data_IF_864279148195
#
_entry.id   IF_864279148195
#
_cell.length_a   1.000
_cell.length_b   1.000
_cell.length_c   1.000
_cell.angle_alpha   90.00
_cell.angle_beta   90.00
_cell.angle_gamma   90.00
#
_symmetry.space_group_name_H-M   'P 1'
#
loop_
_entity.id
_entity.type
_entity.pdbx_description
1 polymer ?
#
# COMPACT_ATOMS: atom_id res chain seq x y z
N UNK A 1 -11.54 19.18 -9.60
CA UNK A 1 -12.44 18.28 -10.44
C UNK A 1 -11.79 17.54 -11.81
N UNK A 2 -10.67 17.50 -11.86
CA UNK A 2 -10.32 16.50 -13.19
C UNK A 2 -9.42 15.69 -13.09
N UNK A 3 -9.80 14.50 -12.09
CA UNK A 3 -8.62 13.20 -12.18
C UNK A 3 -9.30 11.79 -11.92
N UNK A 4 -10.11 11.53 -12.86
CA UNK A 4 -11.10 9.80 -11.96
C UNK A 4 -11.05 9.36 -13.31
N UNK A 5 -10.41 9.23 -13.78
CA UNK A 5 -10.48 8.58 -15.40
C UNK A 5 -9.67 7.32 -15.63
N UNK A 6 -8.61 7.42 -14.86
CA UNK A 6 -6.94 6.43 -15.47
C UNK A 6 -7.60 4.82 -14.78
N UNK A 7 -8.50 4.96 -13.93
CA UNK A 7 -8.15 3.78 -13.32
C UNK A 7 -8.66 2.63 -13.52
N UNK A 8 -10.09 2.92 -14.43
CA UNK A 8 -11.48 1.72 -15.20
C UNK A 8 -10.26 0.70 -16.31
N UNK A 9 -9.07 1.31 -16.27
CA UNK A 9 -8.61 0.55 -17.81
C UNK A 9 -7.87 -1.01 -17.30
N UNK A 10 -7.34 -1.15 -16.15
CA UNK A 10 -6.56 -1.73 -15.05
C UNK A 10 -7.91 -3.36 -15.23
N UNK A 11 -9.30 -3.00 -15.23
CA UNK A 11 -10.04 -4.39 -14.44
C UNK A 11 -10.47 -4.49 -15.31
N UNK A 12 -10.27 -4.21 -17.22
CA UNK A 12 -11.04 -5.09 -18.08
C UNK A 12 -10.36 -6.42 -18.38
N UNK A 13 -9.21 -6.78 -18.11
CA UNK A 13 -8.89 -7.92 -19.12
C UNK A 13 -9.33 -9.19 -18.19
N UNK A 14 -9.88 -9.49 -17.44
CA UNK A 14 -9.69 -10.84 -16.31
C UNK A 14 -10.63 -11.50 -16.20
N UNK A 15 -11.51 -11.69 -17.26
CA UNK A 15 -12.50 -12.93 -17.17
C UNK A 15 -13.09 -13.56 -18.47
N UNK A 16 -12.12 -14.32 -18.83
CA UNK A 16 -12.65 -15.48 -19.64
C UNK A 16 -12.78 -17.04 -19.26
N UNK A 17 -14.18 -17.35 -19.35
CA UNK A 17 -14.32 -18.34 -18.53
C UNK A 17 -13.68 -20.21 -19.31
N UNK A 18 -13.51 -20.60 -18.40
CA UNK A 18 -13.60 -22.34 -19.37
C UNK A 18 -14.00 -23.39 -18.13
N UNK A 19 -14.97 -23.67 -18.19
CA UNK A 19 -15.52 -25.18 -18.03
C UNK A 19 -15.12 -26.63 -18.56
N UNK A 20 -14.71 -27.38 -17.99
CA UNK A 20 -13.95 -28.76 -18.54
C UNK A 20 -13.50 -29.91 -17.77
N UNK A 21 -14.11 -30.86 -18.08
CA UNK A 21 -14.17 -32.10 -16.80
C UNK A 21 -13.54 -33.39 -17.12
N UNK A 22 -12.56 -34.33 -15.98
CA UNK A 22 -12.01 -35.33 -15.91
C UNK A 22 -10.94 -35.93 -16.45
N UNK A 23 -10.50 -36.34 -15.12
CA UNK A 23 -9.67 -37.92 -15.44
C UNK A 23 -8.28 -38.25 -15.78
N UNK A 24 -7.60 -38.68 -14.84
CA UNK A 24 -6.41 -39.53 -14.55
C UNK A 24 -5.51 -39.88 -15.56
N UNK A 25 -3.99 -40.38 -15.45
CA UNK A 25 -3.29 -40.26 -14.55
C UNK A 25 -1.89 -40.15 -14.07
N UNK A 26 -1.11 -40.53 -13.11
CA UNK A 26 0.03 -39.98 -12.73
C UNK A 26 1.25 -40.76 -13.79
N UNK A 27 1.77 -40.36 -13.88
CA UNK A 27 3.28 -40.03 -15.04
C UNK A 27 4.13 -39.51 -13.78
N UNK A 28 5.29 -40.27 -13.18
CA UNK A 28 6.26 -40.41 -12.73
C UNK A 28 7.68 -39.35 -13.71
N UNK A 29 8.20 -38.56 -13.64
CA UNK A 29 9.60 -38.18 -14.40
C UNK A 29 10.17 -37.32 -13.52
N UNK A 30 11.63 -37.86 -13.83
CA UNK A 30 13.62 -37.98 -12.77
C UNK A 30 13.59 -36.66 -12.48
N UNK A 31 13.83 -36.80 -11.54
CA UNK A 31 15.16 -35.96 -10.41
C UNK A 31 16.21 -35.19 -11.87
N UNK A 32 16.17 -34.00 -12.28
CA UNK A 32 17.43 -33.12 -12.92
C UNK A 32 17.98 -32.56 -11.62
N UNK A 33 19.26 -32.54 -11.83
CA UNK A 33 19.73 -32.07 -10.80
C UNK A 33 20.77 -30.59 -11.40
N UNK A 34 20.81 -29.87 -10.89
CA UNK A 34 22.17 -28.76 -11.08
C UNK A 34 21.47 -27.93 -11.64
N UNK A 35 20.72 -26.38 -11.14
CA UNK A 35 21.86 -25.20 -11.67
C UNK A 35 21.74 -24.18 -10.11
N UNK A 36 22.60 -24.03 -9.48
CA UNK A 36 23.35 -23.14 -8.06
C UNK A 36 22.97 -21.65 -9.34
N UNK A 37 22.13 -21.07 -8.98
CA UNK A 37 21.65 -19.92 -9.13
C UNK A 37 22.59 -18.97 -8.54
N UNK A 38 23.50 -18.70 -9.08
CA UNK A 38 24.32 -17.30 -8.09
C UNK A 38 23.40 -16.33 -7.69
N UNK A 39 22.72 -16.27 -6.61
CA UNK A 39 22.23 -15.06 -5.87
C UNK A 39 23.08 -13.85 -6.04
N UNK A 40 22.72 -12.82 -7.23
CA UNK A 40 22.97 -11.36 -6.48
C UNK A 40 22.22 -10.80 -5.81
N UNK A 41 22.86 -11.16 -4.38
CA UNK A 41 22.24 -10.23 -3.53
C UNK A 41 22.83 -8.85 -3.94
N UNK A 42 22.04 -8.35 -5.00
CA UNK A 42 22.58 -6.94 -5.02
C UNK A 42 21.50 -6.02 -3.95
N UNK A 43 21.97 -6.30 -2.75
CA UNK A 43 21.28 -5.20 -1.76
C UNK A 43 21.85 -4.07 -2.27
N UNK A 44 20.69 -3.59 -3.33
CA UNK A 44 19.98 -2.29 -3.21
C UNK A 44 19.64 -1.81 -2.13
N UNK A 45 20.65 -0.45 -1.41
CA UNK A 45 19.78 0.07 -0.56
C UNK A 45 18.13 0.19 -0.77
N UNK A 46 17.18 -0.02 -0.50
CA UNK A 46 15.81 0.11 -1.15
C UNK A 46 15.59 1.61 -0.21
N UNK A 47 16.30 2.56 -0.44
CA UNK A 47 16.02 4.25 0.33
C UNK A 47 14.62 4.05 -0.69
N UNK A 48 13.22 4.35 0.08
CA UNK A 48 12.45 4.42 -0.63
C UNK A 48 12.00 6.15 -0.49
N UNK A 49 12.87 6.80 -0.32
CA UNK A 49 13.03 8.30 -0.40
C UNK A 49 12.51 8.95 -1.85
N UNK A 50 12.05 10.00 -2.01
CA UNK A 50 12.21 10.26 -3.54
C UNK A 50 12.31 11.97 -3.72
N UNK A 51 12.56 12.56 -4.80
CA UNK A 51 13.17 13.58 -5.26
C UNK A 51 11.68 14.95 -4.69
N UNK A 52 12.29 15.22 -3.60
CA UNK A 52 11.14 16.78 -3.57
C UNK A 52 9.96 17.18 -4.44
N UNK A 53 8.91 17.53 -4.04
CA UNK A 53 7.81 17.52 -5.16
C UNK A 53 8.20 19.21 -5.11
N UNK A 54 7.90 19.92 -6.02
CA UNK A 54 8.44 21.46 -6.26
C UNK A 54 7.42 22.66 -5.81
N UNK A 55 5.80 21.85 -4.74
CA UNK A 55 5.13 22.53 -3.88
C UNK A 55 4.98 21.87 -2.55
N UNK A 56 4.72 21.87 -1.79
CA UNK A 56 4.23 21.47 -0.12
C UNK A 56 2.86 20.94 -0.37
N UNK A 57 2.00 21.56 -1.02
CA UNK A 57 0.70 21.17 -1.18
C UNK A 57 0.38 20.28 -2.10
N UNK A 58 -0.17 19.12 -1.50
CA UNK A 58 -0.45 17.87 -2.09
C UNK A 58 0.38 17.08 -2.20
N UNK A 59 1.80 17.61 -1.47
CA UNK A 59 2.81 16.69 -1.11
C UNK A 59 2.32 14.85 -0.32
N UNK A 60 1.59 15.30 0.33
CA UNK A 60 1.18 13.64 0.62
C UNK A 60 0.40 12.80 -0.30
N UNK A 61 -0.22 13.16 -1.27
CA UNK A 61 -0.63 12.33 -2.55
C UNK A 61 0.89 12.04 -3.56
N UNK A 62 1.77 13.22 -3.40
CA UNK A 62 2.61 12.65 -3.68
C UNK A 62 3.64 11.35 -3.07
N UNK A 63 3.79 11.86 -2.17
CA UNK A 63 4.52 10.44 -1.32
C UNK A 63 3.69 8.83 -1.43
N UNK A 64 2.52 9.06 -1.23
CA UNK A 64 1.65 8.07 -1.80
C UNK A 64 1.65 7.45 -3.04
N UNK A 65 1.17 7.57 -4.01
CA UNK A 65 1.29 7.70 -5.42
C UNK A 65 3.31 7.15 -5.59
N UNK A 66 4.06 7.46 -5.27
CA UNK A 66 5.30 6.96 -5.38
C UNK A 66 5.29 5.84 -4.23
N UNK A 67 4.65 5.45 -3.27
CA UNK A 67 5.14 4.38 -2.49
C UNK A 67 4.54 3.32 -2.80
N UNK A 68 2.97 3.48 -3.38
CA UNK A 68 2.01 2.88 -3.72
C UNK A 68 2.25 2.14 -4.93
N UNK A 69 3.35 3.28 -5.92
CA UNK A 69 3.76 2.28 -7.17
C UNK A 69 4.76 1.16 -6.50
N UNK A 70 5.74 1.76 -5.31
CA UNK A 70 6.67 0.59 -5.04
C UNK A 70 6.14 -0.69 -4.18
N UNK A 71 4.52 -0.63 -3.96
CA UNK A 71 3.89 -1.53 -3.16
C UNK A 71 3.90 -2.66 -4.41
N UNK A 72 2.87 -1.88 -5.51
CA UNK A 72 2.18 -2.81 -6.58
C UNK A 72 3.58 -3.32 -7.39
N UNK A 73 4.63 -3.02 -7.30
CA UNK A 73 5.71 -3.46 -7.82
C UNK A 73 6.55 -4.65 -7.51
N UNK A 74 6.73 -4.76 -5.98
CA UNK A 74 7.54 -5.21 -5.10
C UNK A 74 6.67 -5.30 -3.56
N UNK A 75 5.69 -6.32 -3.30
CA UNK A 75 5.34 -6.21 -1.81
C UNK A 75 6.04 -6.25 -0.62
N UNK A 76 7.39 -6.67 -0.78
CA UNK A 76 8.39 -6.46 0.12
C UNK A 76 8.34 -5.37 0.62
N UNK A 77 7.97 -4.35 -0.66
CA UNK A 77 8.65 -2.82 0.02
C UNK A 77 8.23 -2.39 1.17
N UNK A 78 7.10 -2.33 1.46
CA UNK A 78 6.46 -2.24 2.85
C UNK A 78 7.82 -2.39 3.91
N UNK A 79 8.15 -3.68 4.10
CA UNK A 79 9.51 -4.08 4.84
C UNK A 79 10.68 -3.13 5.24
N UNK A 80 10.87 -2.18 4.41
CA UNK A 80 11.72 -1.69 4.06
C UNK A 80 11.07 -0.04 4.59
N UNK A 81 10.08 0.22 4.51
CA UNK A 81 9.40 1.53 4.67
C UNK A 81 9.45 1.63 6.30
N UNK A 82 9.88 3.29 6.60
CA UNK A 82 9.75 3.81 7.64
C UNK A 82 8.69 3.75 8.26
N UNK A 83 8.54 4.26 9.64
CA UNK A 83 6.45 3.96 10.14
C UNK A 83 6.00 5.68 9.55
N UNK A 84 6.47 6.37 9.18
CA UNK A 84 6.28 7.43 8.72
C UNK A 84 5.69 7.74 7.43
N UNK A 85 6.52 6.73 6.66
CA UNK A 85 6.31 5.92 5.16
C UNK A 85 4.71 5.06 5.45
N UNK A 86 5.10 4.27 6.22
CA UNK A 86 3.19 3.90 6.24
C UNK A 86 2.11 4.39 6.69
N UNK A 87 2.79 5.06 7.51
CA UNK A 87 1.40 5.87 7.73
C UNK A 87 0.49 6.60 6.28
N UNK A 88 1.64 7.28 5.76
CA UNK A 88 1.16 8.30 4.60
C UNK A 88 0.54 7.05 3.71
N UNK A 89 1.05 6.18 3.59
CA UNK A 89 0.79 5.04 2.74
C UNK A 89 -1.00 4.28 3.09
N UNK A 90 -0.78 3.89 4.39
CA UNK A 90 -1.99 3.34 4.94
C UNK A 90 -3.24 4.41 5.02
N UNK A 91 -3.15 5.54 5.35
CA UNK A 91 -4.35 7.02 5.22
C UNK A 91 -4.95 7.07 4.06
N UNK A 92 -3.75 7.43 3.17
CA UNK A 92 -4.52 7.90 1.86
C UNK A 92 -5.00 5.81 1.05
N UNK A 93 -4.26 4.87 1.52
CA UNK A 93 -5.00 3.65 1.09
C UNK A 93 -6.34 3.56 0.93
N UNK A 94 -6.83 3.95 2.66
CA UNK A 94 -7.75 3.67 3.11
C UNK A 94 -9.06 4.65 2.62
N UNK A 95 -8.55 6.07 2.57
CA UNK A 95 -9.35 6.75 1.78
C UNK A 95 -9.62 6.61 0.68
N UNK A 96 -8.71 5.82 -0.47
CA UNK A 96 -8.86 6.11 -1.88
C UNK A 96 -9.54 4.96 -2.01
N UNK A 97 -9.35 3.75 -1.34
CA UNK A 97 -10.59 2.31 -1.59
C UNK A 97 -11.76 2.51 -0.82
N UNK A 98 -12.04 3.00 0.32
CA UNK A 98 -13.01 3.17 1.03
C UNK A 98 -13.91 4.54 -0.29
N UNK A 99 -13.66 5.49 -0.93
CA UNK A 99 -14.12 6.25 -1.57
C UNK A 99 -14.15 5.90 -3.14
N UNK A 100 -13.78 4.59 -3.15
CA UNK A 100 -14.28 3.78 -4.31
C UNK A 100 -15.08 2.85 -4.22
N UNK A 101 -14.97 1.98 -3.17
CA UNK A 101 -16.44 0.57 -2.56
C UNK A 101 -16.66 0.88 -1.04
N UNK A 102 -16.03 1.45 -0.32
CA UNK A 102 -16.59 1.29 0.94
C UNK A 102 -15.42 0.35 2.11
N UNK A 103 -15.72 0.33 3.27
CA UNK A 103 -15.29 -0.12 4.33
C UNK A 103 -15.10 -1.97 3.28
N UNK A 104 -15.91 -2.44 2.79
CA UNK A 104 -16.12 -3.37 2.47
C UNK A 104 -14.51 -4.11 1.35
N UNK A 105 -14.53 -2.51 0.19
CA UNK A 105 -14.00 -3.40 -0.49
C UNK A 105 -12.10 -2.85 0.24
N UNK A 106 -12.28 -1.89 1.09
CA UNK A 106 -11.36 -1.95 1.90
C UNK A 106 -10.54 -2.80 3.00
N UNK A 107 -11.19 -3.67 3.40
CA UNK A 107 -10.78 -4.83 4.36
C UNK A 107 -10.67 -5.99 3.54
N UNK A 108 -11.07 -6.26 2.49
CA UNK A 108 -11.37 -7.70 1.57
C UNK A 108 -10.14 -8.08 0.60
N UNK A 109 -9.80 -6.59 0.26
CA UNK A 109 -8.54 -6.43 -0.70
C UNK A 109 -7.06 -5.86 -0.02
N UNK A 110 -6.43 -5.73 -0.74
CA UNK A 110 -4.88 -5.20 0.06
C UNK A 110 -5.24 -3.65 1.17
N UNK A 111 -6.16 -3.07 0.87
CA UNK A 111 -6.05 -2.47 1.94
C UNK A 111 -6.09 -2.64 3.31
N UNK A 112 -7.04 -4.06 3.80
CA UNK A 112 -7.26 -4.65 5.14
C UNK A 112 -5.31 -4.90 5.51
N UNK A 113 -4.57 -5.14 4.53
CA UNK A 113 -2.96 -5.47 5.29
C UNK A 113 -2.52 -4.16 5.80
N UNK A 114 -3.40 -3.43 5.18
CA UNK A 114 -2.32 -1.83 6.11
C UNK A 114 -3.80 -0.93 7.08
N UNK A 115 -4.71 -1.79 7.71
CA UNK A 115 -5.62 -1.23 8.48
C UNK A 115 -5.05 -1.26 9.55
N UNK A 116 -3.90 -1.87 10.43
CA UNK A 116 -3.16 -1.52 11.36
C UNK A 116 -2.61 -0.15 11.50
N UNK A 117 -1.49 0.00 10.45
CA UNK A 117 -0.33 1.03 10.20
C UNK A 117 -1.69 2.04 9.85
N UNK A 118 -3.08 2.09 9.25
CA UNK A 118 -4.14 3.54 9.24
C UNK A 118 -3.92 3.70 10.64
N UNK A 119 -4.51 2.65 11.74
CA UNK A 119 -4.83 3.07 12.99
C UNK A 119 -4.29 3.61 13.79
N UNK A 120 -3.22 2.95 13.43
CA UNK A 120 -1.64 3.75 14.32
C UNK A 120 -1.20 4.93 13.89
N UNK A 121 -1.28 5.66 12.83
CA UNK A 121 -1.15 6.70 12.13
C UNK A 121 -2.73 7.56 12.52
N UNK A 122 -3.90 7.16 12.38
CA UNK A 122 -4.84 8.16 12.40
C UNK A 122 -4.82 9.16 12.97
N UNK A 123 -4.13 9.61 14.22
CA UNK A 123 -4.27 10.66 14.97
C UNK A 123 -3.50 11.74 13.98
N UNK A 124 -2.92 11.83 12.85
CA UNK A 124 -2.36 12.77 11.74
C UNK A 124 -3.59 13.16 11.75
N UNK A 125 -4.91 12.06 11.14
CA UNK A 125 -6.18 13.10 10.49
C UNK A 125 -6.81 13.49 11.90
N UNK A 126 -6.28 13.44 13.36
CA UNK A 126 -7.20 13.79 14.50
C UNK A 126 -8.35 13.32 15.14
N UNK A 127 -8.75 13.42 16.33
CA UNK A 127 -9.58 12.62 17.04
C UNK A 127 -11.10 11.70 16.15
N UNK A 128 -11.84 12.56 15.68
CA UNK A 128 -12.99 12.19 14.87
C UNK A 128 -12.61 11.10 13.47
N UNK A 129 -11.14 10.84 12.94
CA UNK A 129 -10.51 10.40 12.15
C UNK A 129 -10.48 9.00 12.88
N UNK A 130 -9.51 8.98 14.00
CA UNK A 130 -9.02 8.26 14.83
C UNK A 130 -10.35 7.31 15.45
N UNK A 131 -11.10 7.66 16.48
CA UNK A 131 -12.43 7.03 16.30
C UNK A 131 -13.27 6.21 15.46
N UNK A 132 -13.24 6.69 14.26
CA UNK A 132 -13.44 6.21 13.17
C UNK A 132 -13.08 4.84 12.82
N UNK A 133 -11.44 4.84 12.16
CA UNK A 133 -10.78 4.37 11.91
C UNK A 133 -10.43 2.90 12.94
N UNK A 134 -10.56 3.15 14.54
CA UNK A 134 -10.44 2.25 15.22
C UNK A 134 -11.66 1.82 15.62
N UNK A 135 -13.05 2.48 14.93
CA UNK A 135 -14.26 1.53 15.27
C UNK A 135 -14.59 0.53 13.90
N UNK A 136 -14.02 1.23 12.44
CA UNK A 136 -13.79 0.05 11.91
C UNK A 136 -13.41 -1.11 11.71
N UNK A 137 -11.40 -0.59 12.48
CA UNK A 137 -10.61 -2.07 12.14
C UNK A 137 -11.45 -3.27 13.30
N UNK A 138 -12.19 -2.77 14.57
CA UNK A 138 -12.81 -3.51 15.46
C UNK A 138 -14.02 -4.07 14.68
N UNK A 139 -14.96 -3.37 13.94
CA UNK A 139 -15.59 -4.50 13.28
C UNK A 139 -15.26 -5.43 12.67
N UNK A 140 -14.20 -5.57 12.56
CA UNK A 140 -13.40 -6.61 11.61
C UNK A 140 -13.07 -7.61 12.86
N UNK A 141 -12.63 -6.73 13.79
CA UNK A 141 -11.96 -7.70 14.97
C UNK A 141 -11.46 -7.16 15.86
N UNK A 142 -11.12 -7.53 17.20
CA UNK A 142 -10.45 -7.55 17.90
C UNK A 142 -9.80 -8.71 18.77
N UNK A 143 -8.72 -8.75 18.47
CA UNK A 143 -7.73 -8.38 17.46
C UNK A 143 -8.22 -8.34 16.30
N UNK A 144 -7.62 -7.25 15.50
CA UNK A 144 -7.75 -6.96 14.05
C UNK A 144 -7.34 -8.56 13.35
N UNK A 145 -7.60 -8.96 12.23
CA UNK A 145 -7.44 -9.90 11.60
C UNK A 145 -6.45 -9.27 10.67
N UNK A 146 -4.91 -10.49 10.79
CA UNK A 146 -4.02 -9.66 9.57
C UNK A 146 -4.05 -10.46 8.63
N UNK A 147 -4.56 -12.18 9.00
CA UNK A 147 -4.75 -12.91 7.79
C UNK A 147 -5.93 -12.20 6.80
N UNK A 148 -5.85 -12.68 5.48
CA UNK A 148 -6.72 -12.36 4.96
C UNK A 148 -7.71 -13.14 4.27
N UNK A 149 -7.50 -14.53 4.64
CA UNK A 149 -8.73 -15.64 4.66
C UNK A 149 -9.41 -15.53 5.94
N UNK A 150 -8.84 -15.14 7.10
CA UNK A 150 -9.45 -14.67 8.65
C UNK A 150 -10.83 -13.66 7.52
N UNK A 151 -10.09 -12.56 7.44
CA UNK A 151 -10.95 -11.55 6.95
C UNK A 151 -12.24 -11.67 6.29
N UNK A 152 -11.73 -12.11 4.85
CA UNK A 152 -12.61 -12.36 3.72
C UNK A 152 -13.85 -13.48 4.60
N UNK A 153 -13.86 -14.52 5.89
CA UNK A 153 -14.76 -15.49 6.11
C UNK A 153 -15.42 -14.39 7.34
N UNK A 154 -14.89 -13.33 7.78
CA UNK A 154 -15.42 -12.54 8.96
C UNK A 154 -16.51 -11.39 8.15
N UNK A 155 -16.35 -11.14 6.98
CA UNK A 155 -16.77 -10.35 5.42
C UNK A 155 -18.19 -11.33 5.24
N UNK A 156 -17.97 -12.21 4.73
CA UNK A 156 -18.91 -13.00 4.26
C UNK A 156 -20.01 -13.63 5.49
N UNK A 157 -19.44 -13.35 6.71
CA UNK A 157 -20.36 -13.92 8.02
C UNK A 157 -21.24 -12.38 8.05
N UNK A 158 -20.51 -11.25 8.15
CA UNK A 158 -21.24 -10.23 8.02
C UNK A 158 -22.36 -10.01 6.85
N UNK A 159 -22.10 -10.56 6.40
CA UNK A 159 -22.68 -10.48 4.63
C UNK A 159 -24.09 -11.12 5.11
N UNK A 160 -24.05 -12.27 5.02
CA UNK A 160 -24.98 -12.91 5.46
C UNK A 160 -25.73 -12.67 6.83
N UNK A 161 -25.33 -11.77 7.98
CA UNK A 161 -25.74 -11.01 9.36
C UNK A 161 -26.87 -10.14 8.75
N UNK A 162 -26.43 -9.20 7.87
CA UNK A 162 -26.35 -8.03 7.83
C UNK A 162 -26.27 -8.08 6.26
N UNK A 163 -27.69 -8.57 5.26
CA UNK A 163 -27.59 -8.46 3.87
C UNK A 163 -27.62 -7.07 3.25
N UNK A 164 -28.14 -6.14 4.28
CA UNK A 164 -27.82 -4.41 3.29
C UNK A 164 -26.85 -3.78 3.93
N UNK A 165 -25.65 -4.51 4.46
CA UNK A 165 -24.69 -3.83 4.68
C UNK A 165 -24.59 -2.51 5.55
N UNK A 166 -25.89 -2.88 6.71
CA UNK A 166 -25.72 -1.43 7.42
C UNK A 166 -24.56 -0.88 8.15
N UNK A 167 -23.97 -2.19 8.56
CA UNK A 167 -22.74 -1.77 9.89
C UNK A 167 -21.64 -0.93 9.18
N UNK A 168 -21.62 -1.55 7.57
CA UNK A 168 -20.56 -1.07 6.81
C UNK A 168 -20.96 0.13 6.18
N UNK A 169 -21.83 0.36 5.74
CA UNK A 169 -22.45 1.82 5.29
C UNK A 169 -22.63 2.91 6.14
N UNK A 170 -22.91 2.41 7.25
CA UNK A 170 -23.14 3.68 8.15
C UNK A 170 -21.48 3.80 8.22
N UNK A 171 -20.14 3.29 8.45
CA UNK A 171 -18.70 3.77 8.63
C UNK A 171 -18.52 4.05 7.02
N UNK A 172 -19.30 4.06 6.32
CA UNK A 172 -18.75 4.65 5.26
C UNK A 172 -19.16 6.05 5.01
N UNK A 173 -20.14 6.09 5.50
CA UNK A 173 -20.99 7.70 5.66
C UNK A 173 -20.79 8.04 6.91
N UNK A 174 -20.05 7.94 7.20
CA UNK A 174 -19.49 8.22 8.55
C UNK A 174 -17.83 9.37 7.93
N UNK A 175 -17.23 8.15 7.13
CA UNK A 175 -15.97 8.80 6.86
C UNK A 175 -16.19 9.39 5.51
N UNK A 176 -17.38 9.70 4.33
CA UNK A 176 -17.61 10.49 3.73
C UNK A 176 -17.77 12.01 4.18
N UNK A 177 -18.63 12.10 5.25
CA UNK A 177 -18.90 13.14 5.94
C UNK A 177 -17.76 14.04 6.81
N UNK A 178 -16.72 13.14 7.07
CA UNK A 178 -15.13 13.63 7.70
C UNK A 178 -14.41 14.27 6.75
N UNK A 179 -14.62 13.39 5.47
CA UNK A 179 -13.83 13.67 3.79
C UNK A 179 -14.41 15.31 3.85
N UNK A 180 -15.61 15.41 3.73
CA UNK A 180 -16.24 16.71 3.28
C UNK A 180 -16.06 18.24 4.86
N UNK A 181 -15.83 17.32 5.87
CA UNK A 181 -16.16 18.34 6.99
C UNK A 181 -14.50 18.85 7.28
N UNK A 182 -13.67 18.51 7.32
CA UNK A 182 -12.07 18.23 8.02
C UNK A 182 -10.75 18.03 6.56
N UNK A 183 -10.11 18.95 6.89
CA UNK A 183 -8.86 19.01 6.09
C UNK A 183 -8.24 17.72 6.13
N UNK A 184 -8.22 16.89 5.54
CA UNK A 184 -7.46 15.55 5.83
C UNK A 184 -6.14 15.92 5.16
N UNK A 185 -6.37 16.30 3.42
CA UNK A 185 -5.08 16.17 2.63
C UNK A 185 -3.97 17.42 3.52
N UNK A 186 -4.76 18.23 4.34
CA UNK A 186 -3.77 19.25 4.28
C UNK A 186 -3.19 18.95 5.39
N UNK A 187 -3.58 17.94 6.45
CA UNK A 187 -3.17 16.85 7.62
C UNK A 187 -2.45 16.08 7.20
N UNK A 188 -2.31 15.64 6.19
CA UNK A 188 -1.39 14.51 5.97
C UNK A 188 -0.03 15.25 5.08
N UNK A 189 -0.57 16.11 4.36
CA UNK A 189 1.00 17.61 3.91
C UNK A 189 1.49 18.42 4.86
N UNK A 190 1.01 18.96 6.10
CA UNK A 190 1.46 19.21 6.82
C UNK A 190 2.53 17.92 8.08
N UNK A 191 2.06 16.58 8.29
CA UNK A 191 3.03 15.65 8.87
C UNK A 191 3.93 15.39 7.53
N UNK A 192 3.84 15.18 6.53
CA UNK A 192 4.63 14.90 5.40
C UNK A 192 5.58 16.38 5.38
N UNK A 193 5.23 17.78 5.80
CA UNK A 193 6.55 18.56 6.03
C UNK A 193 7.46 18.32 7.37
N UNK A 194 6.64 18.13 8.51
CA UNK A 194 7.52 18.05 9.85
C UNK A 194 8.12 16.47 9.89
N UNK A 195 8.07 15.27 8.61
CA UNK A 195 8.88 14.42 8.78
C UNK A 195 9.59 14.47 7.49
N UNK A 196 10.03 15.41 6.81
CA UNK A 196 10.68 15.69 5.49
C UNK A 196 12.03 14.68 5.52
N UNK A 197 12.78 14.33 5.91
CA UNK A 197 13.74 13.20 5.70
C UNK A 197 13.41 12.20 5.74
N UNK A 198 12.32 11.84 6.12
CA UNK A 198 11.67 10.11 5.84
C UNK A 198 11.33 9.97 4.36
N UNK A 199 10.73 10.95 3.79
CA UNK A 199 9.81 10.89 2.47
C UNK A 199 10.98 11.44 0.88
N UNK A 200 11.97 12.56 1.56
CA UNK A 200 12.78 13.01 0.51
C UNK A 200 14.37 13.15 1.04
N UNK A 201 15.39 12.58 -0.01
CA UNK A 201 16.29 12.40 -0.20
C UNK A 201 16.86 14.28 -0.45
N UNK A 202 17.78 14.72 0.31
CA UNK A 202 18.35 15.61 -0.19
C UNK A 202 19.24 15.53 -1.41
N UNK A 203 19.48 16.76 -2.25
CA UNK A 203 20.19 17.18 -3.38
C UNK A 203 21.22 17.08 -2.94
N UNK A 204 22.21 17.07 -1.99
CA UNK A 204 23.23 16.64 -1.49
C UNK A 204 24.05 14.87 -1.73
N UNK A 205 22.50 13.84 -0.85
CA UNK A 205 22.49 12.87 -1.22
C UNK A 205 22.78 12.40 -2.60
N UNK A 206 21.92 13.21 -3.86
CA UNK A 206 22.45 12.74 -4.90
C UNK A 206 23.38 12.82 -5.74
N UNK A 207 24.16 14.12 -5.35
CA UNK A 207 25.62 14.37 -5.89
C UNK A 207 26.55 13.34 -5.55
N UNK A 208 26.25 12.80 -4.22
CA UNK A 208 27.30 12.23 -3.60
C UNK A 208 27.48 10.50 -4.13
N UNK A 209 26.01 10.23 -4.19
CA UNK A 209 25.64 9.02 -5.29
C UNK A 209 26.53 8.62 -6.36
N UNK A 210 26.21 9.79 -7.41
CA UNK A 210 26.86 9.92 -8.33
C UNK A 210 28.32 9.87 -8.57
N UNK A 211 29.01 10.94 -7.59
CA UNK A 211 30.41 11.00 -7.04
C UNK A 211 31.24 9.51 -6.99
N UNK A 212 30.31 8.79 -6.14
CA UNK A 212 31.04 7.63 -5.74
C UNK A 212 31.06 6.52 -6.63
N UNK A 213 30.26 6.52 -8.36
CA UNK A 213 30.26 5.56 -9.13
C UNK A 213 31.66 5.64 -10.60
N UNK A 214 31.90 6.95 -10.30
CA UNK A 214 32.96 7.36 -11.19
C UNK A 214 34.39 7.54 -10.70
N UNK A 215 34.77 6.56 -9.41
CA UNK A 215 35.82 6.03 -9.31
C UNK A 215 36.64 4.91 -8.73
N UNK A 216 36.31 3.56 -10.06
CA UNK A 216 36.39 2.53 -10.10
C UNK A 216 38.11 2.71 -11.47
N UNK A 217 38.94 3.52 -10.48
CA UNK A 217 40.57 2.94 -11.67
C UNK A 217 40.78 1.67 -12.37
N UNK A 218 40.53 1.59 -13.43
CA UNK A 218 40.82 0.86 -14.23
C UNK A 218 42.82 0.15 -14.25
N UNK A 219 42.46 -0.74 -13.34
CA UNK A 219 43.78 -1.41 -12.72
C UNK A 219 44.40 -2.23 -13.95
N UNK A 220 45.23 -1.77 -14.86
CA UNK A 220 45.70 -1.95 -16.48
C UNK A 220 46.99 -3.26 -15.65
N UNK A 221 45.95 -4.74 -15.56
CA UNK A 221 47.23 -5.88 -15.40
C UNK A 221 47.94 -5.89 -16.68
N UNK A 222 49.37 -5.53 -16.02
CA UNK A 222 50.42 -6.13 -16.44
C UNK A 222 50.75 -7.67 -16.80
N UNK A 223 50.76 -8.13 -17.71
CA UNK A 223 51.88 -9.03 -17.83
C UNK A 223 52.99 -9.27 -17.34
#
# INVERSE_FOLDING_TARGET
>A
MARRNDFERARSQGARRSSGTSGLPSRRTPRRAGVRGVGQDGGMSRDLRQSAPPDRTGAGWYVFDHLWRAVISDHGAVEHMTPEQRTVLALNLLRTEVNSGGFDVYFRYSGGDHALDAMAGAHVLGPAWAALIHAACRTIGDPYPTDIDERERILGGMELEDPEGRILNELDSRLYGLEADEPADERIDAFVAAHWTAFFSSEADSASAHASVRRRPWRRRRR
#
